data_IF_134852248045
#
_entry.id   IF_134852248045
#
_cell.length_a   1.000
_cell.length_b   1.000
_cell.length_c   1.000
_cell.angle_alpha   90.00
_cell.angle_beta   90.00
_cell.angle_gamma   90.00
#
_symmetry.space_group_name_H-M   'P 1'
#
loop_
_entity.id
_entity.type
_entity.pdbx_description
1 polymer ?
#
# COMPACT_ATOMS: atom_id res chain seq x y z
N UNK A 1 26.87 -19.46 2.36
CA UNK A 1 27.24 -18.90 1.31
C UNK A 1 27.39 -19.85 0.48
N UNK A 2 27.42 -20.12 -0.94
CA UNK A 2 27.31 -21.71 -2.13
C UNK A 2 28.25 -20.74 -2.93
N UNK A 3 29.15 -21.74 -3.37
CA UNK A 3 30.26 -21.32 -4.49
C UNK A 3 29.91 -23.25 -4.68
N UNK A 4 29.35 -22.89 -6.36
CA UNK A 4 29.56 -23.88 -7.23
C UNK A 4 30.56 -24.45 -8.35
N UNK A 5 30.72 -25.31 -8.95
CA UNK A 5 31.76 -25.53 -10.04
C UNK A 5 32.85 -24.95 -9.91
N UNK A 6 33.45 -25.16 -9.22
CA UNK A 6 35.00 -25.18 -8.70
C UNK A 6 35.71 -25.85 -9.26
N UNK A 7 37.20 -25.83 -9.77
CA UNK A 7 38.12 -26.79 -10.08
C UNK A 7 38.56 -27.25 -8.64
N UNK A 8 38.92 -26.50 -7.71
CA UNK A 8 39.34 -26.97 -6.50
C UNK A 8 38.59 -26.09 -5.45
N UNK A 9 38.20 -26.82 -4.00
CA UNK A 9 38.24 -25.99 -2.64
C UNK A 9 39.73 -25.98 -1.87
N UNK A 10 39.68 -24.55 -1.72
CA UNK A 10 41.16 -24.60 -0.59
C UNK A 10 40.57 -23.83 0.79
N UNK A 11 39.70 -23.61 0.98
CA UNK A 11 39.12 -23.82 2.21
C UNK A 11 38.14 -24.53 2.98
N UNK A 12 37.77 -24.66 4.56
CA UNK A 12 36.94 -25.96 4.96
C UNK A 12 36.39 -24.75 5.43
N UNK A 13 34.96 -25.56 5.63
CA UNK A 13 33.59 -25.06 6.89
C UNK A 13 34.14 -24.50 8.42
N UNK A 14 33.66 -23.24 8.53
CA UNK A 14 34.00 -22.92 9.74
C UNK A 14 35.63 -22.28 9.86
N UNK A 15 36.34 -22.00 8.24
CA UNK A 15 37.39 -21.20 8.41
C UNK A 15 37.52 -19.87 8.58
N UNK A 16 38.20 -19.22 9.22
CA UNK A 16 37.90 -17.79 9.10
C UNK A 16 39.23 -17.26 8.06
N UNK A 17 38.84 -16.63 7.25
CA UNK A 17 39.67 -15.71 5.93
C UNK A 17 39.73 -14.58 5.92
N UNK A 18 40.47 -13.73 5.47
CA UNK A 18 40.80 -12.55 5.19
C UNK A 18 40.13 -11.83 3.58
N UNK A 19 39.76 -10.75 3.52
CA UNK A 19 40.02 -10.25 2.23
C UNK A 19 41.10 -10.15 1.37
N UNK A 20 40.96 -10.50 0.08
CA UNK A 20 41.99 -10.91 -0.62
C UNK A 20 42.84 -12.14 -0.48
N UNK A 21 42.21 -13.06 0.56
CA UNK A 21 42.08 -14.92 0.13
C UNK A 21 41.85 -15.35 -0.40
N UNK A 22 42.59 -16.28 -1.24
CA UNK A 22 42.33 -16.95 -2.31
C UNK A 22 41.66 -18.48 -1.28
N UNK A 23 40.14 -18.66 -1.94
CA UNK A 23 39.32 -19.67 -1.29
C UNK A 23 39.07 -20.45 -1.69
N UNK A 24 39.58 -20.80 -3.48
CA UNK A 24 39.07 -21.79 -4.10
C UNK A 24 39.71 -21.15 -5.67
N UNK A 25 39.62 -22.40 -6.64
CA UNK A 25 39.67 -22.36 -8.33
C UNK A 25 38.59 -22.43 -8.78
N UNK A 26 38.29 -21.08 -10.23
CA UNK A 26 37.12 -21.10 -11.00
C UNK A 26 37.27 -22.78 -11.84
N UNK A 27 36.20 -23.27 -11.76
CA UNK A 27 36.06 -24.19 -12.77
C UNK A 27 35.06 -24.52 -13.58
N UNK A 28 34.86 -25.63 -14.10
CA UNK A 28 32.87 -25.93 -14.43
C UNK A 28 32.42 -27.38 -13.94
N UNK A 29 33.37 -27.92 -12.70
CA UNK A 29 32.43 -29.43 -12.23
C UNK A 29 31.21 -29.31 -12.16
N UNK A 30 30.64 -30.71 -11.97
CA UNK A 30 28.83 -31.10 -11.85
C UNK A 30 28.49 -30.81 -13.14
N UNK A 31 27.04 -30.56 -13.14
CA UNK A 31 26.22 -29.66 -13.78
C UNK A 31 26.93 -29.23 -14.99
N UNK A 32 27.72 -28.29 -14.64
CA UNK A 32 28.61 -27.06 -15.49
C UNK A 32 29.28 -27.22 -16.60
N UNK A 33 29.76 -28.78 -16.30
CA UNK A 33 31.06 -29.92 -17.09
C UNK A 33 30.91 -29.29 -19.25
N UNK A 34 29.81 -28.95 -19.69
CA UNK A 34 29.98 -28.89 -21.18
C UNK A 34 29.88 -26.94 -20.91
N UNK A 35 29.69 -26.27 -19.79
CA UNK A 35 30.41 -24.74 -20.04
C UNK A 35 31.48 -24.16 -20.06
N UNK A 36 31.75 -23.30 -20.36
CA UNK A 36 32.91 -22.42 -20.05
C UNK A 36 32.93 -22.19 -18.30
N UNK A 37 34.24 -22.33 -17.83
CA UNK A 37 34.71 -21.93 -16.55
C UNK A 37 33.54 -20.82 -15.95
N UNK A 38 32.82 -20.55 -14.90
CA UNK A 38 32.12 -19.98 -14.23
C UNK A 38 31.34 -20.57 -12.87
N UNK A 39 31.84 -19.00 -12.01
CA UNK A 39 31.17 -19.44 -10.49
C UNK A 39 30.12 -19.18 -10.44
N UNK A 40 29.43 -19.93 -9.87
CA UNK A 40 27.92 -19.78 -9.11
C UNK A 40 27.68 -19.02 -7.65
N UNK A 41 27.30 -17.82 -7.74
CA UNK A 41 27.99 -17.11 -6.22
C UNK A 41 26.26 -16.78 -5.67
N UNK A 42 25.74 -17.81 -4.58
CA UNK A 42 24.07 -17.50 -3.94
C UNK A 42 24.67 -16.80 -2.20
N UNK A 43 24.18 -15.92 -2.10
CA UNK A 43 23.34 -15.78 -0.58
C UNK A 43 22.18 -16.22 0.10
N UNK A 44 22.80 -16.91 1.10
CA UNK A 44 21.39 -17.54 1.93
C UNK A 44 21.05 -17.72 3.24
N UNK A 45 20.20 -16.34 3.56
CA UNK A 45 19.73 -16.73 5.00
C UNK A 45 18.83 -17.55 5.62
N UNK A 46 18.23 -17.35 6.89
CA UNK A 46 17.48 -18.04 7.57
C UNK A 46 15.95 -18.38 6.89
N UNK A 47 15.51 -17.65 5.72
CA UNK A 47 14.59 -17.97 4.49
C UNK A 47 14.61 -18.41 3.34
N UNK A 48 16.33 -18.73 2.69
CA UNK A 48 16.22 -19.38 1.79
C UNK A 48 17.08 -18.00 0.76
N UNK A 49 17.07 -18.77 -0.17
CA UNK A 49 18.37 -17.33 -1.17
C UNK A 49 17.83 -15.75 -1.05
N UNK A 50 19.00 -15.24 -1.03
CA UNK A 50 18.71 -13.32 -1.25
C UNK A 50 19.39 -13.11 -2.28
N UNK A 51 18.74 -11.78 -2.80
CA UNK A 51 19.15 -11.25 -3.70
C UNK A 51 20.77 -10.53 -3.64
N UNK A 52 21.60 -11.19 -4.35
CA UNK A 52 23.21 -10.76 -3.84
C UNK A 52 23.62 -9.38 -4.59
N UNK A 53 22.58 -8.81 -5.24
CA UNK A 53 23.18 -8.02 -6.10
C UNK A 53 23.11 -6.22 -4.73
N UNK A 54 22.59 -6.58 -4.01
CA UNK A 54 22.84 -5.32 -2.97
C UNK A 54 23.82 -5.56 -2.47
N UNK A 55 24.86 -6.83 -2.28
CA UNK A 55 26.12 -6.92 -1.56
C UNK A 55 27.16 -7.06 -2.11
N UNK A 56 26.83 -7.06 -3.43
CA UNK A 56 28.36 -6.86 -4.85
C UNK A 56 28.22 -5.32 -5.14
N UNK A 57 26.99 -4.71 -5.10
CA UNK A 57 27.05 -3.13 -5.75
C UNK A 57 26.58 -2.56 -4.83
N UNK A 58 27.69 -1.92 -3.85
CA UNK A 58 27.84 -0.67 -2.51
C UNK A 58 27.19 0.52 -2.93
N UNK A 59 27.05 0.56 -4.39
CA UNK A 59 25.60 2.02 -4.74
C UNK A 59 24.49 1.73 -4.57
N UNK A 60 24.03 0.96 -3.57
CA UNK A 60 22.91 0.62 -2.82
C UNK A 60 22.13 2.05 -2.80
N UNK A 61 21.34 3.06 -2.95
CA UNK A 61 20.85 3.89 -2.79
C UNK A 61 19.64 3.75 -0.98
N UNK A 62 20.20 4.04 -0.32
CA UNK A 62 19.73 4.63 0.89
C UNK A 62 17.84 4.30 0.47
N UNK A 63 16.98 3.41 1.14
CA UNK A 63 15.75 3.99 1.05
C UNK A 63 15.23 4.89 1.24
N UNK A 64 14.41 6.06 0.89
CA UNK A 64 14.14 7.22 1.42
C UNK A 64 13.38 6.96 2.51
N UNK A 65 13.99 7.66 3.83
CA UNK A 65 13.20 7.30 5.21
C UNK A 65 11.31 7.59 4.63
N UNK A 66 10.68 6.43 5.43
CA UNK A 66 9.76 6.80 5.55
C UNK A 66 9.26 6.97 7.14
N UNK A 67 8.41 8.24 6.99
CA UNK A 67 8.01 8.85 8.30
C UNK A 67 6.89 8.04 8.78
N UNK A 68 6.80 8.08 10.37
CA UNK A 68 6.27 7.09 11.24
C UNK A 68 4.70 8.05 11.20
N UNK A 69 4.07 7.51 10.74
CA UNK A 69 2.23 8.50 10.47
C UNK A 69 1.40 7.38 10.92
N UNK A 70 0.52 7.27 11.77
CA UNK A 70 -0.55 6.95 12.08
C UNK A 70 -1.76 6.85 10.76
N UNK A 71 -2.40 5.04 10.52
CA UNK A 71 -3.22 5.14 9.84
C UNK A 71 -4.52 5.36 10.33
N UNK A 72 -4.84 6.59 10.08
CA UNK A 72 -6.53 6.45 10.23
C UNK A 72 -7.55 5.66 8.97
N UNK A 73 -8.86 4.87 9.75
CA UNK A 73 -9.70 4.22 8.74
C UNK A 73 -9.60 5.00 7.52
N UNK A 74 -10.35 5.79 7.66
CA UNK A 74 -10.63 7.19 6.65
C UNK A 74 -10.24 8.02 6.66
N UNK A 75 -9.82 8.81 5.38
CA UNK A 75 -9.14 10.34 5.63
C UNK A 75 -9.76 10.96 4.14
N UNK A 76 -10.66 12.21 4.03
CA UNK A 76 -10.64 12.88 2.95
C UNK A 76 -10.07 13.96 2.27
N UNK A 77 -9.89 14.32 1.02
CA UNK A 77 -9.42 14.93 0.20
C UNK A 77 -9.53 16.29 0.89
N UNK A 78 -8.41 17.34 0.99
CA UNK A 78 -8.71 18.76 1.13
C UNK A 78 -8.95 19.37 -0.11
N UNK A 79 -8.47 19.07 -1.43
CA UNK A 79 -8.39 19.75 -2.46
C UNK A 79 -8.61 18.68 -3.81
N UNK A 80 -9.07 19.31 -5.07
CA UNK A 80 -8.90 18.29 -6.13
C UNK A 80 -7.57 16.92 -6.39
N UNK A 81 -7.57 16.04 -6.28
CA UNK A 81 -6.28 15.35 -6.88
C UNK A 81 -6.30 15.14 -8.05
N UNK A 82 -5.30 15.30 -9.33
CA UNK A 82 -5.27 15.19 -10.30
C UNK A 82 -4.29 13.86 -10.34
N UNK A 83 -5.15 12.91 -11.07
CA UNK A 83 -4.51 11.92 -11.40
C UNK A 83 -4.21 11.67 -12.65
N UNK A 84 -3.47 10.65 -13.34
CA UNK A 84 -2.79 10.70 -14.76
C UNK A 84 -4.37 10.76 -15.43
N UNK A 85 -5.23 10.69 -15.59
CA UNK A 85 -6.56 10.15 -16.20
C UNK A 85 -7.58 10.03 -15.56
N UNK A 86 -7.81 11.05 -14.29
CA UNK A 86 -8.95 11.66 -13.50
C UNK A 86 -8.80 11.99 -12.28
N UNK A 87 -9.74 12.65 -12.01
CA UNK A 87 -9.65 14.12 -11.00
C UNK A 87 -10.83 13.66 -9.86
N UNK A 88 -9.48 13.18 -8.85
CA UNK A 88 -10.67 12.65 -7.68
C UNK A 88 -11.21 13.94 -7.12
N UNK A 89 -12.37 14.09 -6.48
CA UNK A 89 -12.90 15.72 -6.23
C UNK A 89 -12.37 15.87 -4.77
N UNK A 90 -12.06 17.48 -4.30
CA UNK A 90 -12.07 17.73 -2.66
C UNK A 90 -13.20 16.69 -1.97
N UNK A 91 -12.93 16.57 -0.75
CA UNK A 91 -13.96 16.12 0.11
C UNK A 91 -14.12 14.45 -0.33
N UNK A 92 -13.31 13.73 -1.09
CA UNK A 92 -13.38 12.47 -1.72
C UNK A 92 -12.81 11.48 -0.30
N UNK A 93 -13.76 10.76 -0.12
CA UNK A 93 -13.07 9.25 1.44
C UNK A 93 -12.38 8.43 0.48
N UNK A 94 -11.25 8.36 1.35
CA UNK A 94 -9.99 7.48 0.51
C UNK A 94 -10.14 6.39 2.21
N UNK A 95 -9.70 5.25 1.92
CA UNK A 95 -9.06 4.19 2.61
C UNK A 95 -7.35 4.15 3.18
N UNK A 96 -6.64 4.47 4.55
CA UNK A 96 -5.10 4.66 4.23
C UNK A 96 -5.10 3.04 4.31
N UNK A 97 -4.05 2.71 2.84
CA UNK A 97 -3.27 1.20 3.05
C UNK A 97 -1.86 1.66 3.96
N UNK A 98 -0.97 2.30 3.19
CA UNK A 98 0.04 2.45 3.65
C UNK A 98 1.04 3.82 3.90
N UNK A 99 2.10 3.83 4.51
CA UNK A 99 2.45 5.41 4.50
C UNK A 99 3.80 4.90 3.57
N UNK A 100 4.26 6.20 2.90
CA UNK A 100 5.52 5.71 1.65
C UNK A 100 6.31 7.38 2.22
N UNK A 101 7.31 7.61 1.52
CA UNK A 101 8.31 8.92 1.65
C UNK A 101 7.90 9.83 1.46
N UNK A 102 6.77 9.89 0.01
CA UNK A 102 5.72 10.77 -0.47
C UNK A 102 4.51 11.24 0.22
N UNK A 103 3.99 10.43 0.99
CA UNK A 103 2.49 10.63 1.42
C UNK A 103 1.88 9.20 2.01
N UNK A 104 0.58 9.28 1.57
CA UNK A 104 -0.18 7.75 1.90
C UNK A 104 -0.04 7.17 0.35
N UNK A 105 -0.49 6.05 0.40
CA UNK A 105 -1.01 5.22 -0.47
C UNK A 105 -2.30 4.86 0.13
N UNK A 106 -3.42 4.94 -0.49
CA UNK A 106 -4.69 4.90 -0.36
C UNK A 106 -5.54 4.47 -1.25
N UNK A 107 -6.51 3.39 -0.90
CA UNK A 107 -7.63 2.91 -1.70
C UNK A 107 -8.84 4.21 -1.83
N UNK A 108 -9.79 4.02 -3.09
CA UNK A 108 -10.22 4.43 -3.62
C UNK A 108 -11.71 3.82 -3.22
N UNK A 109 -13.05 4.13 -2.80
CA UNK A 109 -14.05 3.61 -2.59
C UNK A 109 -14.31 2.36 -3.89
N UNK A 110 -13.96 2.25 -5.24
CA UNK A 110 -13.80 1.39 -6.27
C UNK A 110 -13.30 0.41 -6.48
N UNK A 111 -12.04 0.59 -5.63
CA UNK A 111 -10.82 -0.34 -5.12
C UNK A 111 -9.62 0.30 -6.46
N UNK A 112 -9.61 1.41 -7.14
CA UNK A 112 -8.43 2.40 -7.71
C UNK A 112 -7.83 2.78 -6.81
N UNK A 113 -6.73 2.59 -6.38
CA UNK A 113 -5.52 3.20 -5.27
C UNK A 113 -4.97 4.51 -6.31
N UNK A 114 -4.47 4.97 -5.14
CA UNK A 114 -3.80 6.60 -4.95
C UNK A 114 -3.03 7.21 -4.55
N UNK A 115 -1.73 7.88 -4.82
CA UNK A 115 -0.94 8.24 -3.79
C UNK A 115 -1.46 9.99 -3.29
N UNK A 116 -1.14 10.34 -2.01
CA UNK A 116 -1.69 11.82 -1.57
C UNK A 116 -0.63 12.01 -0.42
N UNK A 117 -0.33 13.45 -0.75
CA UNK A 117 0.42 13.72 -0.29
C UNK A 117 0.09 13.89 1.74
N UNK A 118 0.30 14.05 2.36
CA UNK A 118 0.18 14.10 3.81
C UNK A 118 -0.56 15.26 4.14
N UNK A 119 0.21 16.82 3.78
CA UNK A 119 -1.11 17.75 3.67
C UNK A 119 -2.27 17.76 2.87
N UNK A 120 -2.20 17.13 1.84
CA UNK A 120 -3.66 16.86 1.13
C UNK A 120 -5.28 16.50 1.50
N UNK A 121 -4.90 15.84 3.02
CA UNK A 121 -5.72 14.16 3.15
C UNK A 121 -5.91 15.05 4.24
N UNK A 122 -7.10 15.00 5.25
CA UNK A 122 -7.46 15.09 6.61
C UNK A 122 -8.65 14.30 7.30
N UNK A 123 -8.11 13.38 8.55
CA UNK A 123 -9.24 12.39 9.14
C UNK A 123 -10.11 12.71 8.56
N UNK A 124 -11.33 11.87 8.29
CA UNK A 124 -12.71 11.74 8.26
C UNK A 124 -13.47 11.80 9.21
N UNK A 125 -13.40 12.07 10.94
CA UNK A 125 -13.98 11.78 11.91
C UNK A 125 -14.96 13.40 12.08
N UNK A 126 -14.36 14.76 11.77
CA UNK A 126 -15.46 15.54 11.61
C UNK A 126 -15.93 15.84 10.76
N UNK A 127 -17.53 15.78 10.50
CA UNK A 127 -18.38 16.12 9.54
C UNK A 127 -18.26 17.16 8.36
N UNK A 128 -18.18 17.10 7.38
CA UNK A 128 -18.44 18.43 6.52
C UNK A 128 -19.86 19.17 6.75
N UNK A 129 -20.88 18.61 6.94
CA UNK A 129 -22.16 18.92 7.37
C UNK A 129 -22.97 18.04 7.94
N UNK A 130 -23.83 18.61 8.24
CA UNK A 130 -24.80 17.82 9.03
C UNK A 130 -26.05 18.00 7.90
N UNK A 131 -27.17 17.01 7.55
CA UNK A 131 -27.72 16.62 6.72
C UNK A 131 -29.13 15.94 6.76
N UNK A 132 -30.13 15.88 6.83
CA UNK A 132 -31.38 14.91 6.83
C UNK A 132 -31.54 14.18 5.87
N UNK A 133 -31.85 12.73 6.24
CA UNK A 133 -32.75 11.86 5.14
C UNK A 133 -34.11 12.39 4.66
N UNK A 134 -34.37 12.85 3.51
CA UNK A 134 -35.86 13.02 2.56
C UNK A 134 -36.44 11.99 2.91
N UNK A 135 -36.13 10.97 2.50
CA UNK A 135 -36.85 9.59 2.20
C UNK A 135 -36.37 8.47 3.44
N UNK A 136 -37.03 7.18 3.53
CA UNK A 136 -35.86 5.86 3.75
C UNK A 136 -35.52 5.71 3.32
N UNK A 137 -33.69 5.33 3.35
CA UNK A 137 -32.78 5.52 2.98
C UNK A 137 -31.66 4.12 2.95
N UNK A 138 -31.07 3.68 2.75
CA UNK A 138 -30.73 2.36 2.81
C UNK A 138 -28.85 2.70 2.74
N UNK A 139 -28.80 2.56 3.45
CA UNK A 139 -27.02 2.49 3.77
C UNK A 139 -26.28 1.04 3.14
N UNK A 140 -25.16 1.60 2.49
CA UNK A 140 -24.40 0.19 1.38
C UNK A 140 -23.13 0.23 2.03
N UNK A 141 -22.46 -0.79 2.23
CA UNK A 141 -20.90 -1.22 2.92
C UNK A 141 -20.32 -0.63 1.21
N UNK A 142 -20.41 -0.57 0.13
CA UNK A 142 -19.95 0.58 -1.02
C UNK A 142 -20.64 1.59 -1.58
N UNK A 143 -20.15 2.30 -2.55
CA UNK A 143 -20.88 3.74 -2.91
C UNK A 143 -21.66 3.12 -4.57
N UNK A 144 -21.91 2.21 -4.18
CA UNK A 144 -22.83 0.95 -5.38
C UNK A 144 -24.17 0.89 -5.00
N UNK A 145 -24.84 1.16 -5.41
CA UNK A 145 -26.46 0.74 -5.29
C UNK A 145 -26.69 -0.81 -5.44
N UNK A 146 -25.85 -1.64 -6.01
CA UNK A 146 -25.91 -3.55 -6.06
C UNK A 146 -24.97 -3.81 -5.37
N UNK A 147 -24.43 -2.86 -4.08
CA UNK A 147 -23.61 -3.14 -3.01
C UNK A 147 -24.62 -3.56 -1.99
N UNK A 148 -24.27 -4.76 -0.88
CA UNK A 148 -24.81 -5.23 0.13
C UNK A 148 -25.56 -3.90 1.09
N UNK A 149 -26.80 -3.85 1.32
CA UNK A 149 -27.38 -2.95 2.68
C UNK A 149 -27.15 -3.41 3.72
N UNK A 150 -26.36 -2.61 4.47
CA UNK A 150 -26.43 -2.99 6.07
C UNK A 150 -27.63 -2.43 6.91
N UNK A 151 -28.06 -1.35 6.93
CA UNK A 151 -29.74 -0.98 7.85
C UNK A 151 -29.98 0.46 6.86
N UNK A 152 -31.18 0.60 7.18
CA UNK A 152 -31.63 1.65 6.64
C UNK A 152 -32.16 2.78 7.75
N UNK A 153 -31.91 4.08 7.53
CA UNK A 153 -31.91 5.50 7.90
C UNK A 153 -33.72 5.77 7.71
N UNK A 154 -34.41 5.80 8.79
CA UNK A 154 -35.63 6.84 8.75
C UNK A 154 -35.77 7.85 8.11
N UNK A 155 -36.82 8.63 7.14
CA UNK A 155 -37.21 10.00 6.97
C UNK A 155 -36.71 10.55 7.85
N UNK A 156 -36.18 11.59 7.71
CA UNK A 156 -35.59 12.76 8.58
C UNK A 156 -35.05 12.55 9.82
N UNK A 157 -34.24 11.50 9.56
CA UNK A 157 -33.05 11.14 10.39
C UNK A 157 -31.67 12.38 9.85
N UNK A 158 -31.36 12.63 10.85
CA UNK A 158 -29.73 13.35 11.08
C UNK A 158 -28.82 12.81 10.83
N UNK A 159 -27.70 12.60 9.76
CA UNK A 159 -26.59 12.13 9.48
C UNK A 159 -25.41 13.21 9.80
N UNK A 160 -24.04 12.91 9.79
CA UNK A 160 -23.13 13.50 10.24
C UNK A 160 -22.14 13.02 8.64
N UNK A 161 -22.08 13.85 7.04
CA UNK A 161 -21.97 13.58 6.05
C UNK A 161 -19.85 13.48 6.46
N UNK A 162 -19.59 12.63 6.31
CA UNK A 162 -17.96 12.48 6.25
C UNK A 162 -17.22 12.58 5.39
N UNK A 163 -17.58 12.37 3.73
CA UNK A 163 -16.94 12.73 2.75
C UNK A 163 -18.25 12.15 1.21
N UNK A 164 -17.27 12.02 0.59
CA UNK A 164 -18.23 11.66 -0.82
C UNK A 164 -17.40 10.69 -1.70
N UNK A 165 -17.92 10.15 -2.40
CA UNK A 165 -17.59 9.53 -3.85
C UNK A 165 -18.61 9.30 -5.09
N UNK A 166 -18.35 9.55 -6.34
CA UNK A 166 -18.80 9.39 -7.35
C UNK A 166 -20.77 9.80 -7.41
N UNK A 167 -21.48 10.59 -6.50
CA UNK A 167 -22.68 10.95 -6.06
C UNK A 167 -22.86 9.67 -5.20
N UNK A 168 -21.99 9.54 -4.49
CA UNK A 168 -22.59 8.95 -3.01
C UNK A 168 -21.68 9.79 -1.61
N UNK A 169 -22.51 9.63 -0.77
CA UNK A 169 -22.07 10.29 0.90
C UNK A 169 -22.01 9.40 1.37
N UNK A 170 -20.67 8.88 2.41
CA UNK A 170 -20.53 8.35 3.22
C UNK A 170 -20.89 9.33 4.45
N UNK A 171 -22.11 8.73 5.74
CA UNK A 171 -22.42 9.48 6.63
C UNK A 171 -22.56 8.26 7.55
N UNK A 172 -22.27 9.35 9.01
CA UNK A 172 -22.64 8.55 10.18
C UNK A 172 -23.90 9.05 10.81
N UNK A 173 -24.84 8.41 12.18
CA UNK A 173 -25.42 8.91 13.02
C UNK A 173 -25.23 7.62 13.92
N UNK A 174 -25.17 7.84 14.91
CA UNK A 174 -24.28 7.42 16.19
C UNK A 174 -23.37 6.89 15.58
N UNK A 175 -23.85 5.44 15.93
CA UNK A 175 -22.74 4.25 15.73
C UNK A 175 -22.65 3.42 14.63
N UNK A 176 -23.95 4.34 13.70
CA UNK A 176 -23.91 3.30 12.08
C UNK A 176 -23.37 4.82 11.53
N UNK A 177 -22.49 3.84 10.36
CA UNK A 177 -21.90 4.14 9.47
C UNK A 177 -22.19 3.69 7.99
N UNK A 178 -22.44 4.25 6.55
CA UNK A 178 -22.51 3.38 5.44
C UNK A 178 -22.37 5.16 4.02
N UNK A 179 -22.51 4.44 3.05
CA UNK A 179 -23.32 4.86 2.01
C UNK A 179 -24.45 5.21 1.33
N UNK A 180 -24.79 6.28 1.21
CA UNK A 180 -26.31 6.75 0.82
C UNK A 180 -25.80 7.72 -0.33
N UNK A 181 -26.85 7.61 -1.22
CA UNK A 181 -27.21 8.38 -2.22
C UNK A 181 -27.30 9.61 -1.91
N UNK A 182 -26.21 10.97 -2.81
CA UNK A 182 -26.21 11.92 -2.16
C UNK A 182 -27.34 12.73 -1.95
N UNK A 183 -28.22 12.31 -3.54
CA UNK A 183 -29.33 13.38 -3.80
C UNK A 183 -30.30 12.71 -2.53
N UNK A 184 -30.49 11.65 -1.62
CA UNK A 184 -31.07 11.12 -0.62
C UNK A 184 -31.39 11.79 0.41
N UNK A 185 -30.31 12.99 0.48
CA UNK A 185 -30.31 13.82 1.82
C UNK A 185 -30.64 15.30 1.51
N UNK A 186 -31.00 16.37 2.60
CA UNK A 186 -31.42 17.15 2.18
C UNK A 186 -30.37 18.00 3.41
N UNK A 187 -29.95 19.62 2.81
CA UNK A 187 -28.87 20.43 3.61
C UNK A 187 -29.95 21.03 4.76
#
# INVERSE_FOLDING_TARGET
LYYAHLDEQLVREGQTVKKGEVVGLVGNTGNAKTTPPHLHFGIYGFGGAVDPHPFVNRSVKTAAAVPEKKLSNYVRLLKDLKEDTAVVKKNSLLMLLAVSAKGYIAELPDGGLVQTSFASVQAANEPIKKSKAIAVTSLYKLPAIESSQTKSLAAGTTVSVLGYYKGFAFVRSGDVEGWVLENSLKG
#
